data_IF_541908501384
#
_entry.id   IF_541908501384
#
_cell.length_a   1.000
_cell.length_b   1.000
_cell.length_c   1.000
_cell.angle_alpha   90.00
_cell.angle_beta   90.00
_cell.angle_gamma   90.00
#
_symmetry.space_group_name_H-M   'P 1'
#
loop_
_entity.id
_entity.type
_entity.pdbx_description
1 polymer ?
#
# COMPACT_ATOMS: atom_id res chain seq x y z
N UNK A 1 2.57 -10.19 23.58
CA UNK A 1 2.87 -10.16 22.13
C UNK A 1 2.17 -11.45 21.52
N UNK A 2 3.39 -12.62 22.10
CA UNK A 2 3.17 -13.65 21.35
C UNK A 2 2.21 -14.42 22.04
N UNK A 3 1.43 -14.22 23.25
CA UNK A 3 -0.05 -15.01 23.80
C UNK A 3 -1.43 -14.04 22.26
N UNK A 4 -1.11 -13.11 22.30
CA UNK A 4 -1.83 -12.21 21.75
C UNK A 4 -1.82 -12.48 20.23
N UNK A 5 -0.69 -12.33 19.35
CA UNK A 5 -1.04 -13.52 18.08
C UNK A 5 -1.46 -14.67 18.36
N UNK A 6 -1.05 -15.39 19.49
CA UNK A 6 -1.72 -16.84 19.53
C UNK A 6 -3.23 -16.97 19.49
N UNK A 7 -3.75 -16.50 20.27
CA UNK A 7 -5.35 -16.00 20.68
C UNK A 7 -5.76 -15.28 18.98
N UNK A 8 -5.45 -14.17 18.39
CA UNK A 8 -5.99 -14.05 17.07
C UNK A 8 -5.64 -15.27 16.07
N UNK A 9 -4.69 -15.66 16.20
CA UNK A 9 -4.24 -17.22 14.90
C UNK A 9 -5.41 -18.11 15.68
N UNK A 10 -5.37 -18.82 16.82
CA UNK A 10 -6.34 -19.69 17.44
C UNK A 10 -7.70 -19.58 16.80
N UNK A 11 -8.20 -18.17 17.32
CA UNK A 11 -9.81 -17.84 16.82
C UNK A 11 -9.96 -17.71 15.49
N UNK A 12 -9.20 -16.52 14.98
CA UNK A 12 -9.14 -17.26 13.02
C UNK A 12 -9.60 -18.83 12.80
N UNK A 13 -8.59 -19.55 13.06
CA UNK A 13 -8.30 -20.45 11.98
C UNK A 13 -9.35 -21.22 12.80
N UNK A 14 -9.87 -21.48 14.01
CA UNK A 14 -10.99 -21.95 14.64
C UNK A 14 -12.24 -21.81 13.74
N UNK A 15 -12.40 -20.78 13.22
CA UNK A 15 -13.97 -20.23 12.54
C UNK A 15 -13.50 -20.96 11.08
N UNK A 16 -12.43 -20.37 10.96
CA UNK A 16 -12.41 -21.15 9.18
C UNK A 16 -12.64 -22.77 9.22
N UNK A 17 -12.06 -23.95 9.97
CA UNK A 17 -12.25 -24.67 10.23
C UNK A 17 -13.79 -25.42 10.39
N UNK A 18 -14.52 -24.63 11.56
CA UNK A 18 -15.64 -24.61 11.44
C UNK A 18 -16.77 -24.44 10.25
N UNK A 19 -16.62 -23.17 9.88
CA UNK A 19 -17.16 -23.00 8.08
C UNK A 19 -16.45 -23.85 7.53
N UNK A 20 -15.35 -24.33 7.27
CA UNK A 20 -14.86 -25.32 6.11
C UNK A 20 -15.69 -26.92 6.43
N UNK A 21 -15.93 -26.99 7.73
CA UNK A 21 -16.83 -28.06 7.85
C UNK A 21 -17.94 -28.26 7.52
N UNK A 22 -18.57 -27.06 8.10
CA UNK A 22 -20.23 -26.75 7.44
C UNK A 22 -20.56 -27.06 6.07
N UNK A 23 -19.36 -26.24 5.25
CA UNK A 23 -19.21 -26.00 3.67
C UNK A 23 -19.24 -27.62 3.25
N UNK A 24 -18.02 -28.49 3.88
CA UNK A 24 -17.98 -30.11 3.24
C UNK A 24 -19.32 -31.06 3.47
N UNK A 25 -20.35 -30.63 4.75
CA UNK A 25 -21.77 -31.34 4.74
C UNK A 25 -23.07 -30.98 4.01
N UNK A 26 -22.72 -29.90 3.56
CA UNK A 26 -24.13 -29.13 2.84
C UNK A 26 -23.54 -29.21 1.20
N UNK A 27 -22.30 -29.46 0.83
CA UNK A 27 -22.05 -29.13 -0.57
C UNK A 27 -22.88 -30.09 -1.65
N UNK A 28 -23.58 -30.70 -1.25
CA UNK A 28 -24.16 -31.81 -2.00
C UNK A 28 -25.84 -31.47 -2.19
N UNK A 29 -25.87 -30.85 -1.01
CA UNK A 29 -27.44 -30.28 -0.91
C UNK A 29 -27.85 -29.01 -1.31
N UNK A 30 -26.69 -28.20 -0.61
CA UNK A 30 -27.29 -26.93 -0.80
C UNK A 30 -25.81 -26.19 -1.16
N UNK A 31 -25.63 -26.00 -2.50
CA UNK A 31 -24.32 -25.49 -3.00
C UNK A 31 -24.70 -24.16 -2.70
N UNK A 32 -25.20 -23.29 -2.73
CA UNK A 32 -25.57 -21.92 -2.33
C UNK A 32 -24.71 -21.52 -1.03
N UNK A 33 -25.59 -22.34 0.22
CA UNK A 33 -24.93 -21.95 1.43
C UNK A 33 -23.76 -22.70 1.51
N UNK A 34 -22.96 -23.66 0.51
CA UNK A 34 -21.54 -24.12 0.76
C UNK A 34 -20.70 -22.86 0.05
N UNK A 35 -21.01 -22.46 -0.75
CA UNK A 35 -20.43 -21.17 -1.56
C UNK A 35 -20.52 -19.76 -0.68
N UNK A 36 -21.40 -19.64 0.15
CA UNK A 36 -21.63 -18.38 1.24
C UNK A 36 -20.04 -18.78 2.19
N UNK A 37 -20.23 -20.31 2.86
CA UNK A 37 -19.53 -20.31 4.00
C UNK A 37 -18.02 -20.51 3.29
N UNK A 38 -17.60 -20.42 2.33
CA UNK A 38 -16.58 -20.74 1.75
C UNK A 38 -16.24 -19.07 1.44
N UNK A 39 -16.79 -18.49 0.99
CA UNK A 39 -16.42 -16.81 0.93
C UNK A 39 -16.81 -16.23 2.04
N UNK A 40 -17.01 -16.81 3.43
CA UNK A 40 -16.62 -16.47 4.87
C UNK A 40 -15.25 -16.63 5.52
N UNK A 41 -14.76 -17.99 4.77
CA UNK A 41 -13.43 -18.41 4.62
C UNK A 41 -12.54 -17.33 4.60
N UNK A 42 -12.40 -17.36 3.25
CA UNK A 42 -11.81 -16.22 2.14
C UNK A 42 -11.64 -14.91 3.30
N UNK A 43 -12.95 -14.82 3.56
CA UNK A 43 -12.44 -13.12 4.10
C UNK A 43 -12.46 -13.09 5.83
N UNK A 44 -12.44 -14.07 6.52
CA UNK A 44 -12.18 -14.27 7.34
C UNK A 44 -10.49 -14.47 7.65
N UNK A 45 -9.67 -15.33 6.62
CA UNK A 45 -8.40 -15.47 6.36
C UNK A 45 -7.59 -14.29 5.86
N UNK A 46 -8.57 -13.51 5.11
CA UNK A 46 -7.76 -11.73 4.65
C UNK A 46 -7.56 -10.99 6.00
N UNK A 47 -9.04 -11.15 6.91
CA UNK A 47 -8.72 -10.19 8.14
C UNK A 47 -7.46 -11.02 8.57
N UNK A 48 -7.64 -12.12 8.98
CA UNK A 48 -6.33 -12.87 10.11
C UNK A 48 -4.60 -12.29 9.67
N UNK A 49 -4.65 -12.74 8.41
CA UNK A 49 -3.66 -12.44 7.61
C UNK A 49 -3.32 -10.50 7.91
N UNK A 50 -4.25 -9.77 7.77
CA UNK A 50 -4.14 -7.95 7.82
C UNK A 50 -3.82 -7.93 9.40
N UNK A 51 -4.41 -8.79 10.52
CA UNK A 51 -4.47 -8.32 11.90
C UNK A 51 -2.89 -8.79 12.40
N UNK A 52 -2.30 -10.25 11.72
CA UNK A 52 -0.95 -10.69 11.83
C UNK A 52 0.19 -9.22 11.68
N UNK A 53 0.07 -8.92 10.19
CA UNK A 53 0.48 -8.27 9.48
C UNK A 53 1.02 -7.34 10.52
N UNK A 54 -0.67 -6.42 11.24
CA UNK A 54 -0.71 -5.32 12.38
C UNK A 54 0.61 -5.61 13.06
N UNK A 55 0.24 -6.44 13.51
CA UNK A 55 0.80 -7.21 15.43
C UNK A 55 2.68 -7.31 14.63
N UNK A 56 2.90 -7.90 13.64
CA UNK A 56 4.56 -7.59 13.48
C UNK A 56 4.52 -6.53 12.84
N UNK A 57 3.81 -5.43 12.34
CA UNK A 57 4.25 -4.51 11.52
C UNK A 57 4.69 -3.22 12.98
N UNK A 58 3.82 -3.42 14.49
CA UNK A 58 4.22 -2.73 15.37
C UNK A 58 5.72 -3.45 16.06
N UNK A 59 6.38 -4.33 15.56
CA UNK A 59 7.28 -4.86 16.10
C UNK A 59 8.14 -4.70 15.25
N UNK A 60 7.92 -4.74 13.95
CA UNK A 60 8.87 -3.87 12.86
C UNK A 60 9.63 -2.49 12.99
N UNK A 61 8.44 -1.77 13.33
CA UNK A 61 9.02 -0.31 13.52
C UNK A 61 10.41 -0.32 14.54
N UNK A 62 10.39 -0.78 15.61
CA UNK A 62 11.59 -0.26 16.90
C UNK A 62 12.79 -1.73 16.62
N UNK A 63 12.63 -2.73 15.51
CA UNK A 63 14.28 -3.49 15.18
C UNK A 63 14.36 -3.33 14.10
N UNK A 64 13.47 -2.83 13.02
CA UNK A 64 14.13 -2.29 11.33
C UNK A 64 14.90 -1.88 11.48
N UNK A 65 14.99 -0.07 12.07
CA UNK A 65 16.02 0.79 12.52
C UNK A 65 17.39 -0.09 12.56
N UNK A 66 17.68 -1.06 13.66
CA UNK A 66 18.49 -1.41 14.49
C UNK A 66 19.02 -2.87 13.48
N UNK A 67 17.74 -3.55 12.67
CA UNK A 67 18.36 -4.58 11.65
C UNK A 67 18.95 -4.30 10.28
N UNK A 68 18.10 -3.10 9.86
CA UNK A 68 18.56 -3.03 8.49
C UNK A 68 20.33 -2.46 8.05
N UNK A 69 20.74 -2.55 8.98
CA UNK A 69 22.50 -2.96 8.59
C UNK A 69 22.88 -4.41 8.47
N UNK A 70 22.23 -5.45 7.87
CA UNK A 70 22.18 -6.53 8.11
C UNK A 70 21.30 -6.99 6.99
N UNK A 71 20.91 -6.51 5.82
CA UNK A 71 20.34 -7.41 4.77
C UNK A 71 21.29 -6.82 3.11
N UNK A 72 22.30 -7.16 2.77
CA UNK A 72 22.89 -7.17 1.77
C UNK A 72 21.87 -6.94 0.47
N UNK A 73 20.78 -6.51 0.21
CA UNK A 73 20.26 -6.23 -1.14
C UNK A 73 20.25 -4.73 -0.57
N UNK A 74 20.73 -4.38 -1.80
CA UNK A 74 20.31 -2.74 -1.97
C UNK A 74 18.65 -2.42 -2.20
N UNK A 75 18.09 -1.66 -1.44
CA UNK A 75 16.92 -1.56 -1.32
C UNK A 75 16.42 -0.29 -2.64
N UNK A 76 15.49 -1.28 -2.84
CA UNK A 76 14.88 -0.34 -4.19
C UNK A 76 15.01 1.46 -4.48
N UNK A 77 15.33 1.86 -5.57
CA UNK A 77 15.03 3.45 -5.45
C UNK A 77 14.04 3.66 -6.85
N UNK A 78 14.34 5.22 -6.97
CA UNK A 78 13.61 5.75 -8.38
C UNK A 78 14.75 4.84 -9.64
N UNK A 79 16.00 4.74 -9.13
CA UNK A 79 16.32 4.07 -10.37
C UNK A 79 15.67 2.96 -11.13
N UNK A 80 14.89 1.46 -9.72
CA UNK A 80 14.30 0.39 -10.51
C UNK A 80 12.57 0.87 -10.74
N UNK A 81 12.35 2.37 -10.67
CA UNK A 81 10.93 2.99 -10.83
C UNK A 81 10.33 2.08 -12.22
N UNK A 82 11.19 1.98 -13.31
CA UNK A 82 11.23 1.13 -14.28
C UNK A 82 10.00 -0.21 -14.09
N UNK A 83 10.82 -0.98 -13.69
CA UNK A 83 10.54 -2.59 -13.38
C UNK A 83 9.08 -2.29 -12.43
N UNK A 84 8.98 -1.50 -11.58
CA UNK A 84 8.02 -1.42 -10.68
C UNK A 84 7.06 -0.66 -11.38
N UNK A 85 7.05 0.51 -12.39
CA UNK A 85 5.93 0.23 -13.30
C UNK A 85 5.57 -0.87 -14.41
N UNK A 86 6.22 -1.49 -15.00
CA UNK A 86 6.31 -2.63 -15.74
C UNK A 86 5.25 -3.38 -14.97
N UNK A 87 5.45 -4.14 -14.05
CA UNK A 87 5.16 -4.98 -12.81
C UNK A 87 3.31 -4.35 -12.82
N UNK A 88 3.23 -3.25 -12.63
CA UNK A 88 2.29 -2.24 -12.18
C UNK A 88 1.21 -2.76 -13.52
N UNK A 89 2.01 -2.17 -14.76
CA UNK A 89 1.20 -2.71 -16.47
C UNK A 89 0.61 -4.09 -16.14
N UNK A 90 1.11 -4.73 -15.92
CA UNK A 90 1.02 -6.33 -15.95
C UNK A 90 -0.27 -6.57 -15.35
N UNK A 91 -0.60 -6.01 -14.07
CA UNK A 91 -1.82 -6.00 -13.28
C UNK A 91 -2.96 -5.51 -14.25
N UNK A 92 -2.95 -4.89 -15.28
CA UNK A 92 -3.87 -4.09 -16.60
C UNK A 92 -4.12 -2.61 -15.64
N UNK A 93 -3.20 -2.06 -14.59
CA UNK A 93 -3.21 -0.31 -14.79
C UNK A 93 -2.72 0.18 -15.73
N UNK A 94 -3.44 0.95 -16.27
CA UNK A 94 -2.69 2.09 -17.66
C UNK A 94 -1.64 3.05 -16.50
N UNK A 95 -0.38 2.93 -16.56
CA UNK A 95 0.83 4.11 -15.91
C UNK A 95 1.25 4.82 -16.69
N UNK A 96 1.47 5.97 -16.73
CA UNK A 96 2.97 6.92 -17.43
C UNK A 96 3.41 7.44 -16.49
N UNK A 97 4.59 7.62 -16.80
CA UNK A 97 5.72 8.47 -16.02
C UNK A 97 6.04 9.65 -17.01
N UNK A 98 6.63 10.63 -16.24
CA UNK A 98 7.09 11.99 -16.68
C UNK A 98 7.99 12.15 -15.83
N UNK A 99 8.88 12.53 -16.50
CA UNK A 99 10.58 13.07 -15.48
C UNK A 99 10.56 14.40 -15.91
N UNK A 100 10.89 15.19 -15.47
CA UNK A 100 10.96 16.70 -15.54
C UNK A 100 12.17 17.63 -14.48
N UNK A 101 12.90 18.36 -15.33
CA UNK A 101 14.17 18.62 -14.36
C UNK A 101 15.51 18.18 -15.06
N UNK A 102 16.49 18.37 -14.67
CA UNK A 102 17.80 17.54 -14.37
C UNK A 102 18.06 16.45 -13.38
N UNK A 103 18.02 15.36 -13.87
CA UNK A 103 18.13 14.27 -12.66
C UNK A 103 19.21 14.10 -12.39
N UNK A 104 18.69 14.36 -10.73
CA UNK A 104 19.73 14.46 -9.36
C UNK A 104 19.68 12.81 -8.81
N UNK A 105 20.51 12.85 -8.08
CA UNK A 105 20.47 11.76 -7.26
C UNK A 105 20.39 12.11 -5.73
N UNK A 106 19.27 11.98 -5.17
CA UNK A 106 18.50 12.10 -3.82
C UNK A 106 19.57 11.45 -2.98
N UNK A 107 19.73 11.92 -1.51
CA UNK A 107 20.41 11.08 -0.52
C UNK A 107 20.01 9.62 -0.81
N UNK A 108 20.20 8.61 -0.06
CA UNK A 108 19.71 7.10 -0.56
C UNK A 108 18.39 7.06 0.61
N UNK A 109 18.28 7.81 1.60
CA UNK A 109 16.68 7.76 2.16
C UNK A 109 15.77 8.50 1.71
N UNK A 110 15.68 9.83 0.94
CA UNK A 110 15.25 10.57 -0.17
C UNK A 110 14.92 9.53 -1.05
N UNK A 111 15.53 9.05 -1.96
CA UNK A 111 15.45 7.99 -3.28
C UNK A 111 14.34 6.91 -2.87
N UNK A 112 14.65 5.77 -1.46
CA UNK A 112 14.37 4.69 -0.93
C UNK A 112 12.67 5.24 -0.74
N UNK A 113 12.51 6.61 -0.01
CA UNK A 113 10.92 7.23 0.74
C UNK A 113 10.56 7.86 -0.38
N UNK A 114 10.95 8.41 -1.52
CA UNK A 114 9.95 8.11 -2.73
C UNK A 114 9.77 7.49 -3.69
N UNK A 115 10.57 6.62 -3.81
CA UNK A 115 10.25 5.21 -4.72
C UNK A 115 8.75 4.05 -3.67
N UNK A 116 9.03 4.01 -2.39
CA UNK A 116 7.80 3.60 -1.60
C UNK A 116 6.62 4.29 -1.53
N UNK A 117 6.70 5.50 -1.66
CA UNK A 117 5.66 6.48 -1.60
C UNK A 117 4.92 6.19 -2.82
N UNK A 118 5.98 6.46 -4.27
CA UNK A 118 4.68 5.76 -5.32
C UNK A 118 4.55 4.20 -5.44
N UNK A 119 5.05 3.42 -4.75
CA UNK A 119 4.94 2.24 -4.73
C UNK A 119 3.34 2.30 -4.19
N UNK A 120 3.27 2.74 -2.87
CA UNK A 120 1.96 2.54 -1.85
C UNK A 120 0.70 3.52 -2.60
N UNK A 121 1.52 4.48 -3.49
CA UNK A 121 0.24 4.84 -4.29
C UNK A 121 -0.70 4.58 -5.23
N UNK A 122 0.49 3.59 -6.08
CA UNK A 122 0.37 2.99 -6.79
C UNK A 122 -0.98 1.46 -6.53
N UNK A 123 0.13 1.40 -5.33
CA UNK A 123 -1.06 -0.12 -5.02
C UNK A 123 -2.44 0.33 -4.51
N UNK A 124 -2.86 1.64 -3.97
CA UNK A 124 -4.11 2.01 -3.30
C UNK A 124 -4.57 2.48 -4.93
N UNK A 125 -3.98 3.09 -5.57
CA UNK A 125 -4.81 2.82 -7.36
C UNK A 125 -5.43 1.58 -7.78
N UNK A 126 -4.54 0.66 -7.49
CA UNK A 126 -4.94 -0.40 -7.98
C UNK A 126 -6.00 -1.43 -7.25
N UNK A 127 -5.87 -1.05 -5.93
CA UNK A 127 -7.05 -1.50 -4.85
C UNK A 127 -8.61 -0.94 -5.12
N UNK A 128 -8.46 0.51 -5.46
CA UNK A 128 -9.61 1.56 -5.17
C UNK A 128 -9.53 2.27 -6.13
N UNK A 129 -9.24 2.66 -7.52
CA UNK A 129 -9.67 3.56 -8.08
C UNK A 129 -10.73 2.83 -9.38
N UNK A 130 -10.70 1.32 -9.55
CA UNK A 130 -11.30 0.39 -10.32
C UNK A 130 -10.87 -0.04 -11.46
N UNK A 131 -11.36 -0.56 -12.26
CA UNK A 131 -10.71 -1.54 -13.18
C UNK A 131 -10.33 -0.60 -14.58
N UNK A 132 -10.73 0.09 -14.93
CA UNK A 132 -10.55 1.39 -15.96
C UNK A 132 -9.64 2.29 -15.47
N UNK A 133 -8.86 2.18 -14.26
CA UNK A 133 -8.36 3.65 -14.03
C UNK A 133 -7.39 3.79 -14.86
N UNK A 134 -7.04 4.84 -14.73
CA UNK A 134 -5.49 5.38 -15.00
C UNK A 134 -4.64 5.95 -14.24
N UNK A 135 -3.56 6.03 -14.09
CA UNK A 135 -2.29 6.62 -13.41
C UNK A 135 -1.67 6.88 -13.79
N UNK A 136 -1.10 8.36 -13.19
CA UNK A 136 0.22 9.24 -13.41
C UNK A 136 1.14 9.39 -12.67
N UNK A 137 2.79 8.91 -12.75
CA UNK A 137 3.16 9.19 -12.31
C UNK A 137 4.19 10.14 -12.55
N UNK A 138 4.76 11.66 -11.66
CA UNK A 138 5.38 12.65 -12.29
C UNK A 138 6.33 12.70 -11.55
N UNK A 139 7.85 13.28 -11.57
CA UNK A 139 9.17 13.43 -10.99
C UNK A 139 9.54 14.31 -11.18
N UNK A 140 9.18 15.50 -10.76
CA UNK A 140 10.34 17.00 -10.78
C UNK A 140 11.28 17.22 -10.06
N UNK A 141 12.44 17.86 -11.25
CA UNK A 141 13.68 17.63 -10.10
C UNK A 141 13.67 19.49 -10.46
N UNK A 142 13.80 19.54 -9.18
CA UNK A 142 13.82 21.91 -9.20
C UNK A 142 15.06 21.43 -8.40
N UNK A 143 15.34 23.31 -8.36
CA UNK A 143 17.18 23.66 -7.60
C UNK A 143 17.56 23.33 -6.36
N UNK A 144 16.30 22.99 -5.03
CA UNK A 144 16.56 22.44 -4.38
C UNK A 144 15.31 21.50 -3.72
N UNK A 145 14.77 20.97 -4.23
CA UNK A 145 13.70 19.81 -3.89
C UNK A 145 13.13 19.28 -4.92
N UNK A 146 13.12 17.23 -4.57
CA UNK A 146 12.61 16.84 -5.35
C UNK A 146 10.92 16.51 -5.45
N UNK A 147 9.95 16.75 -5.91
CA UNK A 147 8.56 16.65 -6.00
C UNK A 147 8.18 15.62 -7.20
N UNK A 148 7.33 14.22 -6.22
CA UNK A 148 6.90 13.04 -6.72
C UNK A 148 5.44 13.30 -6.52
N UNK A 149 5.00 13.23 -7.55
CA UNK A 149 3.33 13.51 -7.64
C UNK A 149 2.96 12.13 -8.59
N UNK A 150 1.83 11.44 -7.87
CA UNK A 150 0.87 10.15 -8.55
C UNK A 150 -0.48 10.58 -8.25
N UNK A 151 -0.97 10.45 -9.46
CA UNK A 151 -2.48 10.65 -9.83
C UNK A 151 -2.93 9.72 -10.50
N UNK A 152 -4.46 9.52 -10.25
CA UNK A 152 -5.48 8.73 -10.43
C UNK A 152 -6.58 9.43 -11.15
N UNK A 153 -7.59 8.92 -12.05
CA UNK A 153 -8.76 9.07 -12.16
C UNK A 153 -9.63 8.06 -11.92
N UNK A 154 -9.26 7.61 -10.63
CA UNK A 154 -10.43 6.59 -10.76
C UNK A 154 -11.98 6.91 -9.87
N UNK A 155 -12.62 6.26 -9.84
CA UNK A 155 -13.43 6.53 -8.74
C UNK A 155 -13.78 6.56 -7.10
N UNK A 156 -12.58 6.16 -6.73
CA UNK A 156 -12.28 5.05 -5.38
C UNK A 156 -12.19 6.55 -4.10
N UNK A 157 -12.59 7.80 -4.36
CA UNK A 157 -12.32 9.19 -3.54
C UNK A 157 -13.48 8.98 -2.47
N UNK A 158 -14.49 7.82 -2.77
CA UNK A 158 -15.77 7.94 -1.52
C UNK A 158 -15.55 6.99 -0.85
N UNK A 159 -14.97 5.65 -1.33
CA UNK A 159 -14.99 4.59 -0.43
C UNK A 159 -13.39 4.45 0.73
N UNK A 160 -12.61 5.58 -0.17
CA UNK A 160 -11.40 5.92 0.93
C UNK A 160 -11.65 7.02 2.07
N UNK A 161 -12.60 7.78 2.36
CA UNK A 161 -12.71 8.48 3.49
C UNK A 161 -14.20 8.00 3.81
N UNK A 162 -15.08 7.15 3.28
CA UNK A 162 -16.43 6.15 3.53
C UNK A 162 -15.77 4.88 4.84
N UNK A 163 -14.71 4.09 4.34
CA UNK A 163 -14.51 2.90 5.49
C UNK A 163 -13.65 3.08 6.33
N UNK A 164 -13.29 4.13 6.28
CA UNK A 164 -11.98 4.21 7.51
C UNK A 164 -12.80 5.68 8.68
N UNK A 165 -13.83 5.50 9.04
CA UNK A 165 -15.03 5.90 10.25
C UNK A 165 -13.42 5.68 11.37
N UNK A 166 -13.45 6.95 12.11
CA UNK A 166 -12.20 7.49 12.90
C UNK A 166 -10.46 6.31 12.57
N UNK A 167 -9.97 5.94 11.32
CA UNK A 167 -8.61 5.68 11.32
C UNK A 167 -8.12 5.93 9.76
N UNK A 168 -7.51 6.90 9.94
CA UNK A 168 -6.59 6.60 8.35
C UNK A 168 -5.79 5.31 8.22
N UNK A 169 -6.00 4.69 6.88
CA UNK A 169 -5.67 3.16 7.11
C UNK A 169 -4.10 3.60 7.49
N UNK A 170 -3.21 2.66 7.38
CA UNK A 170 -1.67 2.55 8.06
C UNK A 170 -1.07 2.94 6.93
N UNK A 171 -1.44 2.83 5.59
CA UNK A 171 -0.75 3.36 4.26
C UNK A 171 -0.30 4.59 4.10
N UNK A 172 -1.17 5.16 4.38
CA UNK A 172 -1.72 7.11 4.26
C UNK A 172 -0.43 7.31 5.40
N UNK A 173 -0.73 6.74 6.68
CA UNK A 173 -0.39 7.46 8.07
C UNK A 173 1.81 7.01 7.70
N UNK A 174 1.83 5.86 7.38
CA UNK A 174 3.07 5.79 6.94
C UNK A 174 3.70 6.48 5.63
N UNK A 175 3.01 6.88 4.41
CA UNK A 175 3.36 8.20 3.79
C UNK A 175 3.79 9.59 4.45
N UNK A 176 2.90 9.64 5.28
CA UNK A 176 3.47 10.52 6.42
C UNK A 176 4.34 10.60 7.59
N UNK A 177 4.92 9.71 7.89
CA UNK A 177 6.02 9.70 8.74
C UNK A 177 7.06 9.60 7.61
N UNK A 178 7.08 8.68 7.27
CA UNK A 178 8.56 8.60 5.91
C UNK A 178 8.60 10.34 5.29
N UNK A 179 7.37 11.24 4.87
CA UNK A 179 7.88 12.21 4.04
C UNK A 179 8.57 12.61 5.43
N UNK A 180 7.74 12.89 5.95
CA UNK A 180 8.25 13.73 7.27
C UNK A 180 9.87 13.60 8.29
N UNK A 181 10.31 12.34 8.03
CA UNK A 181 11.65 12.00 8.26
C UNK A 181 12.66 12.30 7.76
N UNK A 182 12.26 13.17 5.98
CA UNK A 182 13.37 13.66 5.38
C UNK A 182 13.39 15.24 5.27
N UNK A 183 12.29 15.85 6.03
CA UNK A 183 11.91 17.41 6.50
C UNK A 183 11.07 17.11 5.00
N UNK A 184 10.40 16.64 4.27
CA UNK A 184 9.26 16.28 3.15
C UNK A 184 8.20 16.84 3.66
N UNK A 185 7.54 17.54 2.75
CA UNK A 185 5.85 17.96 2.61
C UNK A 185 4.73 16.93 1.95
N UNK A 186 4.00 16.06 2.57
CA UNK A 186 2.80 15.62 2.02
C UNK A 186 1.31 16.22 1.72
N UNK A 187 1.14 16.12 0.98
CA UNK A 187 -0.56 16.39 0.30
C UNK A 187 -1.09 15.09 -0.44
N UNK A 188 -2.56 14.54 0.75
CA UNK A 188 -3.11 13.53 -0.29
C UNK A 188 -4.66 13.83 -0.29
N UNK A 189 -5.58 13.73 -1.34
CA UNK A 189 -6.37 13.87 -1.22
C UNK A 189 -7.37 13.66 -2.83
N UNK A 190 -8.81 14.17 -2.97
CA UNK A 190 -9.47 14.23 -4.18
C UNK A 190 -8.83 14.80 -4.81
N UNK A 191 -8.67 14.72 -6.87
CA UNK A 191 -8.85 15.68 -7.31
C UNK A 191 -9.75 16.45 -7.57
N UNK A 192 -9.65 17.62 -7.96
CA UNK A 192 -10.79 18.86 -8.70
C UNK A 192 -10.98 17.77 -10.38
N UNK A 193 -12.33 17.36 -10.02
CA UNK A 193 -12.67 16.42 -12.28
C UNK A 193 -12.63 14.50 -11.91
N UNK A 194 -12.22 14.60 -10.42
CA UNK A 194 -12.01 12.93 -9.95
C UNK A 194 -10.86 12.59 -9.94
N UNK A 195 -10.78 10.69 -9.09
CA UNK A 195 -9.29 10.40 -9.16
C UNK A 195 -9.42 11.02 -7.54
N UNK A 196 -7.88 10.72 -7.94
CA UNK A 196 -7.10 10.42 -6.55
C UNK A 196 -5.56 11.11 -6.18
N UNK A 197 -5.13 12.02 -5.88
CA UNK A 197 -3.81 12.52 -5.63
C UNK A 197 -2.77 12.40 -4.54
N UNK A 198 -1.68 11.78 -4.84
CA UNK A 198 -0.47 12.25 -3.32
C UNK A 198 0.37 12.91 -4.52
N UNK A 199 1.09 13.80 -3.27
CA UNK A 199 1.88 14.65 -4.00
C UNK A 199 2.64 14.80 -2.60
N UNK A 200 4.26 14.71 -2.71
CA UNK A 200 5.28 14.45 -1.81
C UNK A 200 6.00 15.71 -2.48
N UNK A 201 6.86 16.77 -1.43
CA UNK A 201 8.18 17.25 -1.79
C UNK A 201 9.49 17.12 -1.02
N UNK A 202 10.50 16.75 -1.33
CA UNK A 202 11.48 16.01 -0.68
C UNK A 202 12.32 17.43 -0.89
N UNK A 203 12.87 18.17 0.14
CA UNK A 203 14.42 18.58 -0.13
C UNK A 203 15.25 17.90 -0.69
N UNK A 204 15.71 18.78 -1.31
CA UNK A 204 17.29 18.00 -1.80
C UNK A 204 18.61 18.57 -1.06
N UNK A 205 19.59 18.17 -0.32
CA UNK A 205 20.80 18.56 -0.12
C UNK A 205 21.64 19.03 -1.29
N UNK A 206 22.03 20.28 -1.07
CA UNK A 206 23.02 21.09 -1.88
C UNK A 206 24.52 20.40 -2.10
#
# INVERSE_FOLDING_TARGET
IARELHDVVAHHVSVMTVQAGAARRIIDRDPGSAREAMSTIEEVGRTALSEMRRIVGVLRTDRDAEQAGRELAPQPGLGDLGELLDHVRETGLSVQLWIEGEARSPSPGVDVAAFRLIQEALTNTLKHAGPQARAWVRLYYGDADLTVEVEDDGRGTATIMADNGDNPGHGLVGMYERVALYGGELRIGPRVGGGFGVRARFPLEA
#
